data_IF_468157415707
#
_entry.id   IF_468157415707
#
_cell.length_a   1.000
_cell.length_b   1.000
_cell.length_c   1.000
_cell.angle_alpha   90.00
_cell.angle_beta   90.00
_cell.angle_gamma   90.00
#
_symmetry.space_group_name_H-M   'P 1'
#
loop_
_entity.id
_entity.type
_entity.pdbx_description
1 polymer ?
#
# COMPACT_ATOMS: atom_id res chain seq x y z
N UNK A 1 -8.52 6.91 -3.22
CA UNK A 1 -7.71 8.43 -3.20
C UNK A 1 -6.28 7.66 -2.43
N UNK A 2 -5.91 7.48 -1.79
CA UNK A 2 -4.40 7.30 -1.21
C UNK A 2 -3.53 7.47 -1.58
N UNK A 3 -3.08 6.25 -3.13
CA UNK A 3 -2.57 7.09 -3.67
C UNK A 3 -2.23 8.00 -4.42
N UNK A 4 -2.90 8.97 -4.79
CA UNK A 4 -3.10 10.06 -4.93
C UNK A 4 -2.89 11.30 -4.41
N UNK A 5 -3.14 11.44 -2.87
CA UNK A 5 -2.88 12.07 -1.50
C UNK A 5 -1.41 11.85 -1.88
N UNK A 6 -0.88 10.64 -1.72
CA UNK A 6 0.60 10.11 -1.73
C UNK A 6 1.30 10.88 -2.21
N UNK A 7 0.85 10.68 -3.46
CA UNK A 7 1.61 11.23 -4.95
C UNK A 7 1.50 12.71 -5.29
N UNK A 8 0.57 13.13 -4.53
CA UNK A 8 0.57 14.70 -4.00
C UNK A 8 0.88 15.45 -3.26
N UNK A 9 1.88 14.41 -2.07
CA UNK A 9 2.68 14.68 -0.94
C UNK A 9 1.09 15.65 0.38
N UNK A 10 0.04 15.28 0.54
CA UNK A 10 -1.05 15.63 0.55
C UNK A 10 -1.47 14.54 1.74
N UNK A 11 -0.45 13.45 2.25
CA UNK A 11 -0.70 12.74 3.77
C UNK A 11 -0.13 13.51 4.81
N UNK A 12 -0.76 13.54 5.83
CA UNK A 12 0.03 14.18 6.86
C UNK A 12 0.83 13.02 7.54
N UNK A 13 1.93 12.76 7.34
CA UNK A 13 3.16 12.38 7.39
C UNK A 13 4.06 13.02 8.70
N UNK A 14 4.48 12.37 9.36
CA UNK A 14 5.67 13.47 10.55
C UNK A 14 5.96 14.63 10.01
N UNK A 15 7.09 14.37 8.81
CA UNK A 15 7.56 15.38 8.29
C UNK A 15 6.96 16.61 7.40
N UNK A 16 5.98 16.44 6.68
CA UNK A 16 4.79 17.41 6.20
C UNK A 16 3.90 17.76 7.12
N UNK A 17 3.58 17.30 8.25
CA UNK A 17 3.18 18.11 9.50
C UNK A 17 3.73 19.22 10.32
N UNK A 18 5.13 18.83 10.08
CA UNK A 18 6.28 20.00 10.97
C UNK A 18 6.43 21.24 9.71
N UNK A 19 6.34 20.67 8.20
CA UNK A 19 6.85 21.75 7.35
C UNK A 19 5.40 22.48 7.33
N UNK A 20 4.33 22.09 7.75
CA UNK A 20 2.98 23.31 8.04
C UNK A 20 2.96 23.81 9.07
N UNK A 21 3.77 23.45 10.09
CA UNK A 21 4.36 24.30 11.51
C UNK A 21 2.88 23.60 12.07
N UNK A 22 2.96 22.73 12.30
CA UNK A 22 1.88 21.59 12.84
C UNK A 22 2.73 21.10 14.59
N UNK A 23 2.58 21.03 14.91
CA UNK A 23 3.43 20.97 16.43
C UNK A 23 3.23 19.30 16.45
N UNK A 24 3.72 19.01 16.25
CA UNK A 24 3.92 16.91 16.32
C UNK A 24 5.42 16.48 16.12
N UNK A 25 5.79 15.12 16.70
CA UNK A 25 6.88 14.74 16.52
C UNK A 25 6.97 14.18 14.66
N UNK A 26 7.67 14.51 14.49
CA UNK A 26 8.37 14.24 12.95
C UNK A 26 8.58 12.79 12.80
N UNK A 27 8.91 12.05 13.77
CA UNK A 27 9.61 11.04 13.73
C UNK A 27 8.66 9.59 12.98
N UNK A 28 9.06 8.62 12.67
CA UNK A 28 8.43 7.28 12.60
C UNK A 28 7.94 6.56 13.89
N UNK A 29 6.83 6.68 14.42
CA UNK A 29 6.91 6.36 15.73
C UNK A 29 6.98 4.14 15.57
N UNK A 30 7.64 3.84 14.81
CA UNK A 30 8.34 2.56 14.38
C UNK A 30 9.53 2.55 14.40
N UNK A 31 10.48 3.07 13.91
CA UNK A 31 11.50 3.24 13.48
C UNK A 31 12.96 4.40 14.18
N UNK A 32 12.17 5.61 14.58
CA UNK A 32 12.77 6.68 15.29
C UNK A 32 12.97 7.62 14.07
N UNK A 33 13.04 7.41 13.13
CA UNK A 33 13.59 7.80 11.92
C UNK A 33 12.55 9.17 10.96
N UNK A 34 12.93 9.80 10.92
CA UNK A 34 11.81 10.90 9.81
C UNK A 34 10.63 10.83 9.17
N UNK A 35 9.99 11.05 9.50
CA UNK A 35 8.98 10.60 8.50
C UNK A 35 8.10 10.87 7.68
N UNK A 36 8.76 10.67 6.23
CA UNK A 36 8.64 11.00 4.91
C UNK A 36 7.33 10.69 4.42
N UNK A 37 6.83 10.44 3.13
CA UNK A 37 5.94 9.08 2.85
C UNK A 37 6.60 8.39 2.11
N UNK A 38 7.69 8.36 1.54
CA UNK A 38 8.57 7.81 0.80
C UNK A 38 9.26 6.27 2.08
N UNK A 39 9.65 7.48 3.38
CA UNK A 39 9.84 6.59 4.38
C UNK A 39 8.62 5.65 5.12
N UNK A 40 7.45 6.15 5.09
CA UNK A 40 6.21 5.74 5.27
C UNK A 40 6.22 4.09 4.40
N UNK A 41 5.80 4.50 3.08
CA UNK A 41 5.73 3.36 2.47
C UNK A 41 6.73 2.19 2.08
N UNK A 42 8.06 2.51 1.86
CA UNK A 42 9.22 1.77 1.22
C UNK A 42 10.39 1.97 2.58
N UNK A 43 10.75 2.93 3.08
CA UNK A 43 11.62 2.86 3.63
C UNK A 43 12.08 2.39 5.48
N UNK A 44 10.29 2.70 5.68
CA UNK A 44 10.34 2.16 7.47
C UNK A 44 10.69 0.54 7.41
N UNK A 45 11.04 0.01 8.31
CA UNK A 45 11.69 -1.53 8.45
C UNK A 45 10.06 -2.18 8.40
N UNK A 46 9.23 -1.75 8.71
CA UNK A 46 8.08 -2.33 8.87
C UNK A 46 7.11 -2.56 7.26
N UNK A 47 7.75 -1.76 6.70
CA UNK A 47 7.06 -1.54 5.40
C UNK A 47 7.87 -2.50 4.24
N UNK A 48 9.22 -2.22 4.44
CA UNK A 48 10.23 -3.07 3.68
C UNK A 48 9.88 -4.57 3.92
N UNK A 49 9.93 -5.10 4.94
CA UNK A 49 9.27 -6.24 5.45
C UNK A 49 7.79 -6.86 5.13
N UNK A 50 6.63 -5.87 4.75
CA UNK A 50 5.71 -5.82 4.38
C UNK A 50 5.84 -6.21 2.50
N UNK A 51 6.68 -5.51 2.16
CA UNK A 51 7.23 -5.50 0.41
C UNK A 51 8.15 -6.61 0.73
N UNK A 52 9.03 -7.15 1.13
CA UNK A 52 9.74 -8.65 0.86
C UNK A 52 9.01 -9.73 1.33
N UNK A 53 7.87 -9.94 1.91
CA UNK A 53 6.90 -11.27 2.40
C UNK A 53 5.87 -11.05 1.19
N UNK A 54 5.75 -10.09 0.05
CA UNK A 54 5.05 -10.06 -0.94
C UNK A 54 5.31 -11.52 -1.92
N UNK A 55 4.76 -12.44 -2.05
CA UNK A 55 4.68 -13.38 -2.96
C UNK A 55 4.85 -12.50 -4.60
N UNK A 56 5.44 -11.68 -5.01
CA UNK A 56 5.76 -11.12 -6.06
C UNK A 56 6.72 -12.35 -6.92
N UNK A 57 6.96 -11.91 -8.63
CA UNK A 57 6.97 -13.26 -9.20
C UNK A 57 8.91 -12.57 -9.34
N UNK A 58 9.33 -11.68 -8.60
CA UNK A 58 10.72 -10.97 -9.05
C UNK A 58 10.29 -10.48 -7.74
N UNK A 59 11.74 -10.35 -6.94
CA UNK A 59 11.98 -9.85 -5.53
C UNK A 59 11.85 -8.41 -5.88
N UNK A 60 11.25 -7.54 -4.65
CA UNK A 60 11.45 -5.81 -4.82
C UNK A 60 12.71 -5.28 -4.03
N UNK A 61 13.56 -5.32 -5.60
CA UNK A 61 14.99 -4.34 -5.00
C UNK A 61 14.32 -2.70 -4.93
N UNK A 62 14.13 -2.22 -3.28
CA UNK A 62 14.21 -0.80 -3.74
C UNK A 62 15.81 0.00 -3.66
N UNK A 63 16.46 -0.76 -3.40
CA UNK A 63 17.59 -0.21 -2.83
C UNK A 63 18.37 1.18 -4.35
N UNK A 64 18.50 2.03 -3.80
CA UNK A 64 18.71 3.49 -4.36
C UNK A 64 17.58 4.12 -4.92
N UNK A 65 15.92 3.85 -5.15
CA UNK A 65 15.01 4.15 -4.99
C UNK A 65 14.73 5.51 -4.06
N UNK A 66 14.74 6.73 -4.15
CA UNK A 66 14.74 7.75 -3.09
C UNK A 66 13.20 8.36 -3.48
N UNK A 67 13.01 8.03 -4.75
CA UNK A 67 11.06 9.10 -5.49
C UNK A 67 9.96 8.85 -5.26
N UNK A 68 9.56 8.67 -4.63
CA UNK A 68 8.44 8.06 -4.41
C UNK A 68 7.16 7.49 -5.64
N UNK A 69 7.26 8.08 -6.46
CA UNK A 69 6.86 8.18 -8.08
C UNK A 69 7.40 7.12 -8.76
N UNK A 70 8.72 6.94 -8.68
CA UNK A 70 9.66 5.66 -9.27
C UNK A 70 8.71 4.72 -8.40
N UNK A 71 9.47 4.57 -7.02
CA UNK A 71 8.80 2.85 -6.31
C UNK A 71 7.79 3.01 -6.77
N UNK A 72 6.39 3.71 -6.74
CA UNK A 72 5.02 3.36 -7.14
C UNK A 72 4.95 3.25 -8.54
N UNK A 73 5.75 3.28 -9.66
CA UNK A 73 5.85 2.76 -11.11
C UNK A 73 6.65 1.33 -10.85
N UNK A 74 7.17 1.34 -10.23
CA UNK A 74 7.92 -0.28 -10.10
C UNK A 74 7.27 -1.03 -9.17
N UNK A 75 6.39 -0.88 -8.83
CA UNK A 75 5.32 -1.90 -7.73
C UNK A 75 4.38 -2.05 -7.80
N UNK A 76 3.54 -1.05 -8.85
CA UNK A 76 2.45 -0.90 -9.82
C UNK A 76 2.14 -2.26 -11.05
N UNK A 77 3.26 -2.33 -11.00
CA UNK A 77 3.30 -3.30 -12.35
C UNK A 77 3.57 -4.76 -12.45
N UNK A 78 3.84 -4.93 -10.93
CA UNK A 78 4.82 -6.00 -10.35
C UNK A 78 3.45 -7.40 -10.67
N UNK A 79 3.63 -8.15 -11.35
CA UNK A 79 2.92 -9.43 -11.19
C UNK A 79 2.48 -10.46 -9.81
N UNK A 80 1.76 -11.14 -8.83
CA UNK A 80 2.14 -11.57 -7.91
C UNK A 80 1.71 -13.16 -8.43
N UNK A 81 2.76 -14.01 -8.11
CA UNK A 81 2.47 -15.59 -8.30
C UNK A 81 1.11 -16.07 -7.94
N UNK A 82 0.98 -16.91 -8.40
CA UNK A 82 0.08 -18.43 -8.29
C UNK A 82 0.62 -18.80 -6.53
N UNK A 83 -0.12 -19.31 -5.85
CA UNK A 83 -1.20 -19.38 -5.86
C UNK A 83 -2.04 -18.26 -5.08
N UNK A 84 -1.69 -16.72 -5.21
CA UNK A 84 -2.50 -15.34 -4.35
C UNK A 84 -3.70 -15.32 -4.89
N UNK A 85 -4.61 -16.48 -6.49
CA UNK A 85 -5.78 -15.97 -6.84
C UNK A 85 -6.08 -14.84 -7.32
N UNK A 86 -4.74 -13.54 -7.50
CA UNK A 86 -5.11 -12.40 -7.75
C UNK A 86 -4.34 -12.59 -9.44
N UNK A 87 -5.38 -12.95 -10.21
CA UNK A 87 -4.86 -12.78 -11.91
C UNK A 87 -5.14 -11.86 -12.17
N UNK A 88 -5.86 -10.30 -12.17
CA UNK A 88 -5.81 -9.09 -13.01
C UNK A 88 -5.78 -8.33 -11.79
N UNK A 89 -5.69 -8.35 -10.86
CA UNK A 89 -5.56 -7.24 -9.63
C UNK A 89 -4.07 -6.61 -9.65
N UNK A 90 -3.79 -5.46 -9.21
CA UNK A 90 -2.50 -4.86 -8.75
C UNK A 90 -2.72 -4.86 -7.10
N UNK A 91 -1.70 -5.72 -6.99
CA UNK A 91 -1.57 -5.82 -5.05
C UNK A 91 -0.60 -4.69 -4.66
N UNK A 92 -0.25 -3.74 -5.01
CA UNK A 92 0.79 -2.52 -4.63
C UNK A 92 -0.20 -1.57 -4.03
N UNK A 93 -1.35 -1.71 -4.69
CA UNK A 93 -2.11 -0.39 -3.88
C UNK A 93 -3.13 -0.95 -2.53
N UNK A 94 -3.11 -2.17 -2.44
CA UNK A 94 -3.57 -3.06 -0.48
C UNK A 94 -2.89 -2.68 -0.40
N UNK A 95 -1.37 -3.04 -0.48
CA UNK A 95 -0.53 -2.67 0.25
C UNK A 95 -0.06 -1.51 1.15
N UNK A 96 0.01 -0.58 0.24
CA UNK A 96 0.20 0.90 0.42
C UNK A 96 -1.14 1.05 1.50
N UNK A 97 -2.56 0.82 0.84
CA UNK A 97 -3.24 0.92 2.14
C UNK A 97 -3.34 0.43 3.62
N UNK A 98 -2.57 -0.70 3.85
CA UNK A 98 -2.68 -1.88 4.92
C UNK A 98 -1.30 -0.79 5.69
N UNK A 99 0.12 -0.59 4.90
CA UNK A 99 0.64 0.52 5.65
C UNK A 99 0.31 1.46 6.30
N UNK A 100 -0.70 2.35 5.56
CA UNK A 100 -1.02 3.71 5.88
C UNK A 100 -2.43 3.50 7.49
N UNK A 101 -2.89 2.56 7.49
CA UNK A 101 -3.99 1.97 7.95
C UNK A 101 -3.10 1.43 9.56
N UNK A 102 -2.17 0.34 9.16
CA UNK A 102 -1.19 0.07 10.34
C UNK A 102 -0.47 1.86 10.78
N UNK A 103 0.20 2.27 10.44
CA UNK A 103 0.83 3.83 10.88
C UNK A 103 -0.62 4.70 11.75
N UNK A 104 -1.63 4.69 10.85
CA UNK A 104 -2.48 5.00 12.01
C UNK A 104 -3.54 4.79 12.94
N UNK A 105 -3.31 3.42 13.24
CA UNK A 105 -3.42 2.60 14.34
C UNK A 105 -2.18 2.72 15.35
N UNK A 106 -1.29 2.89 15.31
CA UNK A 106 -0.47 3.37 15.66
C UNK A 106 0.01 4.53 16.42
N UNK A 107 -0.55 5.47 15.69
CA UNK A 107 -0.82 6.83 16.01
C UNK A 107 -1.35 7.59 17.03
N UNK A 108 -2.86 6.86 16.25
CA UNK A 108 -4.40 6.77 17.25
C UNK A 108 -4.44 6.06 18.48
N UNK A 109 -4.41 4.98 18.61
CA UNK A 109 -4.34 4.13 19.11
C UNK A 109 -3.22 3.15 19.85
N UNK A 110 -2.44 3.49 19.12
CA UNK A 110 -1.08 2.62 20.39
C UNK A 110 -0.29 1.36 19.59
N UNK A 111 -1.43 0.58 18.99
CA UNK A 111 -1.87 -0.65 18.26
C UNK A 111 -0.65 -0.88 17.18
N UNK A 112 0.03 -1.90 17.34
CA UNK A 112 1.29 -2.33 16.49
C UNK A 112 0.43 -3.30 15.64
N UNK A 113 0.49 -3.14 14.68
CA UNK A 113 0.37 -4.04 13.38
C UNK A 113 1.37 -4.95 13.12
N UNK A 114 1.09 -6.38 12.67
CA UNK A 114 2.20 -7.23 12.15
C UNK A 114 2.49 -7.17 10.96
N UNK A 115 3.25 -7.35 10.41
CA UNK A 115 3.77 -7.60 8.99
C UNK A 115 2.66 -8.61 8.29
N UNK A 116 3.08 -9.92 8.66
CA UNK A 116 2.31 -10.93 8.33
C UNK A 116 0.58 -11.18 8.23
N UNK A 117 -0.19 -10.20 9.02
CA UNK A 117 -1.42 -9.81 9.43
C UNK A 117 -1.82 -8.73 8.38
N UNK A 118 -0.98 -7.50 8.67
CA UNK A 118 -1.38 -6.55 7.07
C UNK A 118 -1.04 -7.07 5.88
N UNK A 119 -0.20 -7.92 5.20
CA UNK A 119 0.06 -8.89 4.31
C UNK A 119 -1.54 -9.46 3.88
N UNK A 120 -1.77 -10.62 5.04
CA UNK A 120 -3.08 -10.83 4.61
C UNK A 120 -4.12 -10.46 4.22
N UNK A 121 -4.51 -9.31 4.91
CA UNK A 121 -5.45 -8.23 5.00
C UNK A 121 -5.48 -7.92 3.51
N UNK A 122 -3.93 -7.46 3.32
CA UNK A 122 -4.26 -6.98 1.32
C UNK A 122 -4.32 -7.32 0.86
N UNK A 123 -3.96 -8.63 0.93
CA UNK A 123 -4.23 -10.09 -0.33
C UNK A 123 -5.98 -10.32 -0.33
N UNK A 124 -6.32 -10.42 1.19
CA UNK A 124 -8.29 -10.38 0.89
C UNK A 124 -8.09 -9.32 0.83
N UNK A 125 -8.44 -8.05 0.71
CA UNK A 125 -9.48 -7.05 0.18
C UNK A 125 -8.80 -7.17 -1.85
N UNK A 126 -7.41 -7.68 -2.21
CA UNK A 126 -7.33 -7.41 -3.37
C UNK A 126 -8.46 -8.48 -3.98
N UNK A 127 -8.59 -9.77 -3.61
CA UNK A 127 -9.51 -10.82 -3.48
C UNK A 127 -10.88 -10.08 -3.92
N UNK A 128 -11.20 -9.58 -3.07
CA UNK A 128 -12.69 -9.25 -2.82
C UNK A 128 -13.07 -8.66 -3.96
N UNK A 129 -12.21 -7.48 -4.04
CA UNK A 129 -12.01 -6.33 -5.09
C UNK A 129 -12.28 -7.28 -6.73
N UNK A 130 -11.28 -7.93 -6.83
CA UNK A 130 -11.15 -8.80 -7.78
C UNK A 130 -12.66 -9.76 -8.34
N UNK A 131 -13.35 -10.00 -7.49
CA UNK A 131 -14.33 -10.76 -7.48
C UNK A 131 -15.58 -10.33 -7.68
N UNK A 132 -15.69 -9.26 -7.08
CA UNK A 132 -16.64 -8.20 -7.39
C UNK A 132 -16.74 -7.38 -9.53
N UNK A 133 -15.25 -7.31 -9.32
CA UNK A 133 -15.32 -6.74 -10.84
C UNK A 133 -15.82 -8.06 -11.90
N UNK A 134 -15.58 -9.30 -11.14
CA UNK A 134 -15.98 -10.32 -12.35
C UNK A 134 -17.68 -10.56 -12.14
N UNK A 135 -18.09 -10.24 -10.96
CA UNK A 135 -19.30 -10.70 -11.10
C UNK A 135 -20.22 -9.14 -11.90
N UNK A 136 -19.34 -7.99 -11.95
CA UNK A 136 -20.30 -7.23 -12.61
C UNK A 136 -20.02 -7.00 -13.99
N UNK A 137 -19.06 -7.49 -14.57
CA UNK A 137 -19.09 -7.79 -15.98
C UNK A 137 -19.43 -8.81 -16.54
N UNK A 138 -20.27 -10.23 -15.48
CA UNK A 138 -21.00 -10.91 -15.30
C UNK A 138 -22.44 -10.48 -16.54
N UNK A 139 -22.68 -9.23 -15.04
CA UNK A 139 -24.48 -8.87 -15.39
C UNK A 139 -24.81 -7.80 -16.65
N UNK A 140 -23.12 -7.38 -16.71
CA UNK A 140 -23.41 -5.95 -17.72
C UNK A 140 -23.39 -6.77 -19.20
N UNK A 141 -22.66 -7.95 -18.92
CA UNK A 141 -22.84 -9.26 -20.53
C UNK A 141 -24.38 -10.00 -20.14
N UNK A 142 -25.31 -10.08 -19.38
CA UNK A 142 -26.41 -10.71 -19.67
C UNK A 142 -27.19 -9.41 -19.76
N UNK A 143 -27.20 -8.30 -19.52
CA UNK A 143 -28.46 -7.07 -19.67
C UNK A 143 -27.76 -6.53 -20.67
N UNK A 144 -27.16 -7.05 -21.76
CA UNK A 144 -26.93 -6.76 -23.55
C UNK A 144 -28.56 -7.38 -24.08
N UNK A 145 -29.42 -6.61 -24.86
CA UNK A 145 -30.06 -7.13 -25.66
C UNK A 145 -29.65 -8.06 -26.57
N UNK A 146 -29.52 -9.53 -26.95
CA UNK A 146 -29.04 -9.92 -28.23
C UNK A 146 -29.73 -9.53 -29.59
N UNK A 147 -29.15 -8.85 -30.28
CA UNK A 147 -29.10 -8.27 -31.84
C UNK A 147 -29.49 -9.68 -32.64
#
# INVERSE_FOLDING_TARGET
MLIWKALRGALPVGTRLEERHIITDPKCKRCGLPESITHLFFHCDFAKTVWQTVPFVEELDSRGMIELRELWNYVKTKPCLPPTGITSGHLAPWIMWEIWTARNKLVFSNLRGETGESLSRAIRMAREWQEGQTKETQTRRTSQPKV
#
